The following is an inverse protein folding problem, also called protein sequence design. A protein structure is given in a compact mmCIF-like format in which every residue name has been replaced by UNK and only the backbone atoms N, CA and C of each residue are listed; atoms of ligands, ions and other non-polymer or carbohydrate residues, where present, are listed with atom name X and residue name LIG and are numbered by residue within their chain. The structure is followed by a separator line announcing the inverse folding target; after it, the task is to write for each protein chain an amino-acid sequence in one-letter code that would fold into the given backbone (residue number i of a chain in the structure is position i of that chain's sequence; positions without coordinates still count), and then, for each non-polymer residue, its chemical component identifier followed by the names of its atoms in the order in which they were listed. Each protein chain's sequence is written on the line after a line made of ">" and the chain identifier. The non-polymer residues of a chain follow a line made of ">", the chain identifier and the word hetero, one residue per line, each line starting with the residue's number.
data_IF_804062816970
#
_entry.id   IF_804062816970
#
_cell.length_a   1.000
_cell.length_b   1.000
_cell.length_c   1.000
_cell.angle_alpha   90.00
_cell.angle_beta   90.00
_cell.angle_gamma   90.00
#
_symmetry.space_group_name_H-M   'P 1'
#
loop_
_entity.id
_entity.type
_entity.pdbx_description
1 polymer ?
#
# COMPACT_ATOMS: atom_id res chain seq x y z
N UNK A 1 -1.39 14.87 -2.38
CA UNK A 1 -1.55 15.15 -3.78
C UNK A 1 -3.21 14.90 -3.82
N UNK A 2 -4.15 14.22 -2.84
CA UNK A 2 -5.29 14.26 -3.10
C UNK A 2 -6.41 15.42 -2.81
N UNK A 3 -5.87 16.19 -2.50
CA UNK A 3 -6.27 17.54 -2.50
C UNK A 3 -5.89 18.27 -4.12
N UNK A 4 -5.61 17.96 -4.99
CA UNK A 4 -5.16 18.57 -6.29
C UNK A 4 -4.11 19.76 -6.94
N UNK A 5 -3.42 19.44 -5.51
CA UNK A 5 -2.34 20.31 -5.56
C UNK A 5 -0.98 19.95 -5.52
N UNK A 6 -0.15 19.83 -6.20
CA UNK A 6 1.25 19.37 -5.95
C UNK A 6 2.23 20.12 -4.61
N UNK A 7 2.43 19.70 -3.75
CA UNK A 7 3.09 20.08 -2.57
C UNK A 7 4.91 20.60 -2.58
N UNK A 8 5.39 19.81 -3.81
CA UNK A 8 6.39 20.22 -4.90
C UNK A 8 6.65 21.57 -5.51
N UNK A 9 5.65 21.74 -6.58
CA UNK A 9 5.97 22.77 -7.39
C UNK A 9 4.61 23.82 -7.38
N UNK A 10 3.29 23.45 -6.43
CA UNK A 10 1.98 23.90 -6.53
C UNK A 10 1.45 23.96 -7.61
N UNK A 11 1.46 23.06 -8.46
CA UNK A 11 0.58 22.78 -10.35
C UNK A 11 -0.48 22.06 -9.42
N UNK A 12 -1.46 22.40 -10.41
CA UNK A 12 -2.50 21.68 -10.29
C UNK A 12 -2.85 20.52 -11.32
N UNK A 13 -1.82 20.39 -12.14
CA UNK A 13 -1.82 19.45 -13.24
C UNK A 13 -1.31 17.84 -12.36
N UNK A 14 -2.61 17.34 -11.57
CA UNK A 14 -2.20 16.42 -10.73
C UNK A 14 -3.29 15.01 -12.05
N UNK A 15 -2.43 14.00 -12.07
CA UNK A 15 -2.50 12.30 -12.62
C UNK A 15 -2.97 11.53 -11.54
N UNK A 16 -4.58 11.78 -10.97
CA UNK A 16 -4.97 10.83 -9.56
C UNK A 16 -5.55 9.89 -10.08
N UNK A 17 -5.35 8.82 -8.79
CA UNK A 17 -6.02 7.44 -8.61
C UNK A 17 -5.31 6.38 -9.60
N UNK A 18 -3.95 6.82 -9.96
CA UNK A 18 -3.42 6.06 -11.40
C UNK A 18 -2.78 4.35 -10.02
N UNK A 19 -3.00 3.33 -10.67
CA UNK A 19 -2.94 2.30 -10.54
C UNK A 19 -1.56 1.82 -10.95
N UNK A 20 -1.25 1.11 -10.03
CA UNK A 20 0.46 0.49 -10.42
C UNK A 20 0.06 -1.05 -10.76
N UNK A 21 0.37 -0.95 -11.86
CA UNK A 21 0.68 -2.08 -13.01
C UNK A 21 2.19 -3.06 -12.99
N UNK A 22 2.32 -4.33 -12.80
CA UNK A 22 3.39 -4.84 -13.14
C UNK A 22 3.33 -5.78 -14.53
N UNK A 23 4.85 -6.06 -15.17
CA UNK A 23 5.04 -6.64 -15.85
C UNK A 23 3.41 -8.09 -16.41
N UNK A 24 3.58 -8.62 -14.84
CA UNK A 24 2.61 -10.17 -15.00
C UNK A 24 1.19 -9.11 -14.42
N UNK A 25 0.04 -10.21 -14.45
CA UNK A 25 -1.50 -9.84 -14.68
C UNK A 25 -1.53 -8.79 -13.20
N UNK A 26 -0.90 -9.37 -12.20
CA UNK A 26 -0.71 -9.27 -10.84
C UNK A 26 -0.09 -7.37 -10.41
N UNK A 27 -0.83 -6.97 -10.03
CA UNK A 27 -0.36 -5.45 -9.62
C UNK A 27 0.23 -5.65 -8.26
N UNK A 28 1.58 -4.93 -8.12
CA UNK A 28 2.37 -4.68 -7.05
C UNK A 28 1.39 -4.74 -5.89
N UNK A 29 1.74 -5.17 -4.78
CA UNK A 29 1.06 -5.55 -3.57
C UNK A 29 1.83 -4.86 -2.51
N UNK A 30 1.82 -4.21 -0.90
CA UNK A 30 2.31 -4.69 0.13
C UNK A 30 1.55 -5.87 0.77
N UNK A 31 2.33 -6.44 1.52
CA UNK A 31 1.66 -7.39 2.32
C UNK A 31 2.32 -7.63 3.56
N UNK A 32 1.55 -7.71 5.11
CA UNK A 32 2.00 -8.18 6.23
C UNK A 32 1.64 -9.26 6.62
N UNK A 33 2.35 -10.23 7.50
CA UNK A 33 2.19 -10.97 7.81
C UNK A 33 1.57 -11.56 9.47
N UNK A 34 0.58 -12.90 10.06
CA UNK A 34 0.85 -12.98 11.61
C UNK A 34 1.78 -13.28 11.90
N UNK A 35 2.64 -12.79 13.26
CA UNK A 35 3.68 -13.92 14.04
C UNK A 35 3.27 -14.97 14.10
N UNK A 36 4.68 -15.78 14.42
CA UNK A 36 4.44 -17.13 14.48
C UNK A 36 4.02 -17.25 15.91
N UNK A 37 2.89 -17.78 16.80
CA UNK A 37 2.52 -18.01 17.98
C UNK A 37 3.80 -19.16 18.63
N UNK A 38 3.98 -18.74 19.81
CA UNK A 38 5.28 -19.70 20.83
C UNK A 38 4.64 -20.97 20.54
N UNK A 39 3.62 -21.73 20.87
CA UNK A 39 2.87 -22.72 21.00
C UNK A 39 1.72 -23.13 19.43
N UNK A 40 3.40 -23.28 18.14
CA UNK A 40 2.67 -23.34 16.67
C UNK A 40 1.75 -24.82 17.02
N UNK A 41 0.67 -24.98 16.69
CA UNK A 41 -0.51 -25.71 16.30
C UNK A 41 0.63 -26.62 15.05
N UNK A 42 0.32 -27.85 14.96
CA UNK A 42 0.72 -29.17 14.17
C UNK A 42 0.33 -28.56 12.73
N UNK A 43 -0.76 -28.26 12.51
CA UNK A 43 -1.44 -27.36 11.46
C UNK A 43 -1.48 -25.29 11.28
N UNK A 44 -0.61 -24.45 11.26
CA UNK A 44 -0.81 -23.39 11.22
C UNK A 44 -0.50 -22.76 9.99
N UNK A 45 -1.59 -21.62 9.31
CA UNK A 45 -1.30 -21.51 8.50
C UNK A 45 -1.92 -19.55 8.89
N UNK A 46 -0.72 -18.74 8.95
CA UNK A 46 -0.56 -17.52 8.83
C UNK A 46 -1.16 -16.40 8.34
N UNK A 47 -2.37 -15.71 8.87
CA UNK A 47 -3.26 -14.52 8.27
C UNK A 47 -2.22 -13.77 8.05
N UNK A 48 -2.54 -12.95 6.69
CA UNK A 48 -2.00 -11.51 6.50
C UNK A 48 -3.34 -10.76 5.88
N UNK A 49 -2.33 -9.12 5.77
CA UNK A 49 -3.18 -8.56 5.37
C UNK A 49 -2.77 -7.80 4.54
N UNK A 50 -2.83 -7.73 2.86
CA UNK A 50 -2.41 -7.16 1.76
C UNK A 50 -3.12 -6.11 1.27
N UNK A 51 -2.26 -4.70 0.80
CA UNK A 51 -3.15 -3.66 -0.24
C UNK A 51 -2.09 -3.26 -1.01
N UNK A 52 -2.90 -3.42 -2.23
CA UNK A 52 -2.24 -2.60 -3.62
C UNK A 52 -2.56 -0.83 -2.74
N UNK A 53 -1.64 -0.35 -4.56
CA UNK A 53 -1.53 1.15 -4.20
C UNK A 53 -2.16 1.97 -5.45
N UNK A 54 -2.43 3.08 -5.32
CA UNK A 54 -3.12 4.18 -6.10
C UNK A 54 -2.22 5.73 -5.66
N UNK A 55 -1.16 5.50 -7.10
CA UNK A 55 -0.65 6.67 -7.25
C UNK A 55 -1.12 8.35 -7.68
N UNK A 56 -0.31 9.29 -7.15
CA UNK A 56 -0.83 10.75 -7.57
C UNK A 56 0.36 11.18 -8.09
N UNK A 57 0.64 11.89 -9.41
CA UNK A 57 1.58 12.21 -9.69
C UNK A 57 1.67 13.76 -10.92
N UNK A 58 2.47 14.53 -10.40
CA UNK A 58 2.42 15.85 -10.87
C UNK A 58 2.72 16.34 -11.87
N UNK A 59 2.06 16.12 -12.97
CA UNK A 59 2.17 16.07 -14.39
C UNK A 59 3.24 17.11 -14.84
N UNK A 60 3.10 18.25 -13.96
CA UNK A 60 4.43 19.61 -13.93
C UNK A 60 5.92 18.84 -13.45
N UNK A 61 5.99 18.25 -12.59
CA UNK A 61 7.14 17.99 -12.01
C UNK A 61 7.58 16.46 -11.86
N UNK A 62 6.48 15.85 -11.65
CA UNK A 62 6.71 14.24 -11.57
C UNK A 62 6.71 14.00 -10.47
N UNK A 63 6.86 14.58 -9.83
CA UNK A 63 6.72 14.18 -7.87
C UNK A 63 5.82 13.66 -7.73
N UNK A 64 5.51 12.31 -6.73
CA UNK A 64 4.49 10.69 -7.01
C UNK A 64 4.80 10.68 -5.64
N UNK A 65 3.76 10.69 -4.94
CA UNK A 65 2.95 10.38 -3.71
C UNK A 65 2.37 9.04 -4.08
N UNK A 66 2.49 7.93 -3.57
CA UNK A 66 1.61 6.39 -2.91
C UNK A 66 0.50 6.43 -2.03
N UNK A 67 -0.26 6.01 -2.37
CA UNK A 67 -1.58 5.98 -1.08
C UNK A 67 -1.57 3.73 -1.16
N UNK A 68 -1.56 3.30 -0.06
CA UNK A 68 -2.14 2.34 0.13
C UNK A 68 -3.87 2.47 0.10
N UNK A 69 -4.12 1.28 -0.53
CA UNK A 69 -5.97 1.30 -0.56
C UNK A 69 -6.30 0.77 0.58
N UNK A 70 -5.81 -0.14 0.96
CA UNK A 70 -6.11 -0.95 2.29
C UNK A 70 -5.43 -0.89 3.55
N UNK A 71 -5.46 0.63 4.07
CA UNK A 71 -4.27 1.07 4.71
C UNK A 71 -5.01 0.78 6.21
N UNK A 72 -6.24 0.78 6.57
CA UNK A 72 -6.95 0.61 7.47
C UNK A 72 -6.91 -0.97 7.71
N UNK A 73 -6.86 -1.91 6.75
CA UNK A 73 -6.43 -3.17 7.49
C UNK A 73 -5.34 -3.68 7.28
N UNK A 74 -4.24 -2.76 6.66
CA UNK A 74 -3.16 -3.32 7.32
C UNK A 74 -2.82 -2.74 8.65
N UNK A 75 -3.80 -1.39 9.07
CA UNK A 75 -3.32 -0.82 10.44
C UNK A 75 -3.54 -1.75 11.54
N UNK A 76 -4.76 -2.42 10.80
CA UNK A 76 -5.19 -3.13 12.27
C UNK A 76 -4.48 -4.39 12.30
N UNK A 77 -3.85 -5.22 10.95
CA UNK A 77 -2.88 -5.89 11.29
C UNK A 77 -1.44 -5.84 12.16
N UNK A 78 -0.84 -4.51 11.55
CA UNK A 78 -0.06 -4.16 12.51
C UNK A 78 -0.36 -3.94 13.51
N UNK A 79 -1.77 -3.50 14.36
CA UNK A 79 -1.88 -3.74 16.06
C UNK A 79 -2.11 -5.21 16.85
N UNK A 80 -1.96 -6.18 16.02
CA UNK A 80 -2.51 -7.43 15.94
C UNK A 80 -0.70 -8.15 16.17
N UNK A 81 0.12 -7.55 15.82
CA UNK A 81 1.78 -7.90 15.68
C UNK A 81 2.00 -8.55 14.13
N UNK A 82 1.21 -8.65 13.51
CA UNK A 82 1.66 -8.49 11.35
C UNK A 82 2.87 -7.87 11.63
N UNK A 83 3.77 -8.16 10.57
CA UNK A 83 4.64 -7.44 9.92
C UNK A 83 5.16 -7.81 8.74
N UNK A 84 5.69 -7.02 7.86
CA UNK A 84 6.35 -7.34 6.58
C UNK A 84 7.31 -8.66 6.62
N UNK A 85 6.89 -9.56 5.64
CA UNK A 85 8.20 -10.47 5.27
C UNK A 85 8.59 -10.22 3.74
#
# INVERSE_FOLDING_TARGET
>A
MKNGTCPKCNSTEIIGEAHLRGSDSIPPYISIVEPEPPNRPFVWVPKSEQSQFLAYICGACGYTEFYAIRYQALNEGRKKGFKSR
#
